data_IF_072537320633
#
_entry.id   IF_072537320633
#
_cell.length_a   1.000
_cell.length_b   1.000
_cell.length_c   1.000
_cell.angle_alpha   90.00
_cell.angle_beta   90.00
_cell.angle_gamma   90.00
#
_symmetry.space_group_name_H-M   'P 1'
#
loop_
_entity.id
_entity.type
_entity.pdbx_description
1 polymer ?
#
# COMPACT_ATOMS: atom_id res chain seq x y z
N UNK A 1 6.04 -9.92 -5.60
CA UNK A 1 4.42 -10.24 -5.07
C UNK A 1 3.26 -9.59 -5.16
N UNK A 2 2.45 -10.88 -5.30
CA UNK A 2 1.43 -10.00 -5.57
C UNK A 2 0.07 -9.74 -4.67
N UNK A 3 -0.74 -9.18 -4.81
CA UNK A 3 -1.68 -8.52 -3.84
C UNK A 3 -2.08 -9.40 -2.91
N UNK A 4 -1.94 -10.47 -3.44
CA UNK A 4 -3.03 -11.46 -2.66
C UNK A 4 -1.44 -12.23 -1.26
N UNK A 5 -0.40 -12.26 -1.70
CA UNK A 5 0.59 -12.36 -1.52
C UNK A 5 0.68 -11.49 0.04
N UNK A 6 0.51 -9.99 -0.47
CA UNK A 6 1.31 -8.97 -0.17
C UNK A 6 -0.07 -9.10 1.31
N UNK A 7 -1.24 -9.01 0.93
CA UNK A 7 -2.55 -9.40 2.21
C UNK A 7 -2.51 -10.78 3.06
N UNK A 8 -1.37 -11.54 2.46
CA UNK A 8 -1.59 -13.25 3.45
C UNK A 8 -0.29 -12.62 4.20
N UNK A 9 0.48 -11.89 3.68
CA UNK A 9 1.51 -11.70 5.00
C UNK A 9 1.49 -10.66 5.77
N UNK A 10 0.17 -9.78 5.41
CA UNK A 10 -0.03 -8.75 6.67
C UNK A 10 -1.28 -9.55 7.96
N UNK A 11 -1.84 -10.29 7.34
CA UNK A 11 -2.64 -11.50 8.05
C UNK A 11 -1.52 -12.27 9.23
N UNK A 12 -0.69 -12.41 8.30
CA UNK A 12 0.00 -13.65 9.19
C UNK A 12 1.13 -12.41 10.48
N UNK A 13 1.73 -11.47 9.97
CA UNK A 13 2.29 -10.42 10.63
C UNK A 13 1.53 -10.12 11.95
N UNK A 14 0.51 -9.72 11.64
CA UNK A 14 -0.76 -8.69 12.49
C UNK A 14 -2.22 -9.73 12.50
N UNK A 15 -2.17 -10.49 12.94
CA UNK A 15 -3.41 -11.61 13.04
C UNK A 15 -4.68 -10.51 14.14
N UNK A 16 -4.66 -9.34 14.67
CA UNK A 16 -5.27 -8.76 15.05
C UNK A 16 -5.80 -7.64 14.57
N UNK A 17 -5.54 -7.36 13.35
CA UNK A 17 -5.72 -6.23 12.46
C UNK A 17 -6.95 -6.50 11.36
N UNK A 18 -8.07 -6.10 11.72
CA UNK A 18 -9.33 -6.20 10.49
C UNK A 18 -8.85 -5.36 9.58
N UNK A 19 -8.25 -5.92 8.48
CA UNK A 19 -7.84 -5.42 7.23
C UNK A 19 -9.38 -5.81 6.16
N UNK A 20 -9.47 -4.36 5.74
CA UNK A 20 -10.80 -4.09 4.76
C UNK A 20 -10.10 -4.03 3.72
N UNK A 21 -9.48 -4.98 2.65
CA UNK A 21 -8.81 -5.10 1.64
C UNK A 21 -9.64 -4.55 0.54
N UNK A 22 -10.76 -3.91 0.59
CA UNK A 22 -11.56 -3.33 -0.32
C UNK A 22 -11.40 -1.94 -0.58
N UNK A 23 -11.04 -1.28 0.84
CA UNK A 23 -10.34 -0.06 0.91
C UNK A 23 -9.10 0.29 0.25
N UNK A 24 -8.34 -1.15 0.02
CA UNK A 24 -6.46 -1.23 -0.29
C UNK A 24 -6.68 -0.98 -1.58
N UNK A 25 -6.00 0.07 -2.23
CA UNK A 25 -5.98 0.29 -3.79
C UNK A 25 -4.50 0.96 -4.22
N UNK A 26 -3.94 -0.01 -5.06
CA UNK A 26 -2.64 0.42 -5.52
C UNK A 26 -2.57 2.38 -6.23
N UNK A 27 -1.39 2.97 -6.44
CA UNK A 27 -1.56 4.10 -7.15
C UNK A 27 -1.07 3.07 -8.35
N UNK A 28 -1.19 3.69 -9.62
CA UNK A 28 -1.50 3.93 -11.06
C UNK A 28 0.00 4.24 -11.22
N UNK A 29 0.63 3.57 -12.71
CA UNK A 29 1.81 3.91 -13.31
C UNK A 29 1.90 5.68 -12.85
N UNK A 30 1.16 6.19 -13.27
CA UNK A 30 0.96 7.87 -13.80
C UNK A 30 0.96 8.45 -12.51
N UNK A 31 -0.04 7.60 -11.29
CA UNK A 31 0.44 8.41 -10.05
C UNK A 31 1.82 8.12 -9.16
N UNK A 32 2.69 7.49 -9.62
CA UNK A 32 3.59 7.22 -9.26
C UNK A 32 4.54 8.07 -9.69
N UNK A 33 4.20 8.14 -11.48
CA UNK A 33 5.38 9.14 -11.99
C UNK A 33 5.23 10.67 -11.18
N UNK A 34 3.87 10.93 -11.09
CA UNK A 34 3.32 12.29 -10.09
C UNK A 34 4.40 12.59 -8.95
N UNK A 35 4.12 11.58 -8.18
CA UNK A 35 4.78 11.39 -6.78
C UNK A 35 6.22 11.45 -7.04
N UNK A 36 7.17 10.43 -7.93
CA UNK A 36 8.27 11.35 -7.98
C UNK A 36 9.21 12.47 -8.55
N UNK A 37 8.13 13.09 -9.27
CA UNK A 37 8.31 14.41 -9.55
C UNK A 37 7.87 15.36 -9.09
N UNK A 38 7.11 15.36 -8.27
CA UNK A 38 6.40 16.10 -6.66
C UNK A 38 7.26 16.25 -5.68
N UNK A 39 7.92 14.90 -4.80
CA UNK A 39 8.68 14.86 -4.18
C UNK A 39 10.51 15.25 -4.96
N UNK A 40 10.72 14.97 -5.69
CA UNK A 40 12.21 14.62 -6.26
C UNK A 40 13.02 13.86 -5.61
N UNK A 41 12.04 12.28 -5.86
CA UNK A 41 12.64 11.02 -5.40
C UNK A 41 12.46 10.39 -6.62
N UNK A 42 13.36 8.98 -6.74
CA UNK A 42 12.88 7.78 -7.21
C UNK A 42 12.62 7.05 -6.25
N UNK A 43 11.47 6.16 -6.52
CA UNK A 43 10.38 5.21 -5.97
C UNK A 43 10.69 4.24 -7.00
N UNK A 44 11.20 2.83 -6.27
CA UNK A 44 12.14 1.70 -7.27
C UNK A 44 11.82 0.20 -5.84
N UNK A 45 11.74 -0.61 -6.23
CA UNK A 45 12.34 -2.25 -5.55
C UNK A 45 10.67 -2.21 -4.59
N UNK A 46 11.25 -2.69 -3.66
CA UNK A 46 10.51 -2.80 -2.47
C UNK A 46 9.06 -1.65 -2.16
N UNK A 47 9.43 -0.34 -2.51
CA UNK A 47 8.82 0.69 -2.18
C UNK A 47 7.71 0.84 -3.30
N UNK A 48 8.27 0.38 -4.22
CA UNK A 48 7.35 0.68 -5.79
C UNK A 48 6.05 -0.79 -5.61
N UNK A 49 6.63 -1.46 -5.18
CA UNK A 49 5.52 -3.04 -5.22
C UNK A 49 4.69 -2.67 -4.21
N UNK A 50 4.61 -2.31 -2.96
CA UNK A 50 3.95 -1.59 -1.88
C UNK A 50 3.09 -0.26 -2.69
N UNK A 51 3.38 0.52 -3.05
CA UNK A 51 2.37 1.59 -3.29
C UNK A 51 1.91 1.39 -4.64
N UNK A 52 2.27 0.33 -5.54
CA UNK A 52 1.39 -0.36 -6.89
C UNK A 52 0.82 -0.78 -6.24
N UNK A 53 0.57 -1.45 -5.02
CA UNK A 53 -0.66 -2.61 -4.77
C UNK A 53 -1.34 -2.28 -3.60
N UNK A 54 -1.05 -1.03 -2.81
CA UNK A 54 -1.34 -0.83 -1.24
C UNK A 54 -1.29 0.59 -0.79
N UNK A 55 -0.79 1.38 -2.06
CA UNK A 55 0.16 2.94 -1.35
C UNK A 55 -1.27 3.65 -0.81
N UNK A 56 -2.68 3.55 -1.52
CA UNK A 56 -3.58 4.37 -1.64
C UNK A 56 -4.79 3.59 -0.68
N UNK A 57 -3.87 3.82 0.91
CA UNK A 57 -5.38 3.52 1.81
C UNK A 57 -5.44 4.72 2.05
N UNK A 58 -7.50 5.10 2.61
CA UNK A 58 -7.86 6.31 3.03
C UNK A 58 -7.35 6.83 5.13
N UNK A 59 -6.16 6.49 5.12
CA UNK A 59 -5.92 5.82 6.20
C UNK A 59 -6.78 4.91 7.58
N UNK A 60 -7.07 4.02 6.66
CA UNK A 60 -8.31 2.62 7.14
C UNK A 60 -6.97 1.46 7.15
N UNK A 61 -5.48 2.00 6.82
CA UNK A 61 -4.87 0.45 7.07
C UNK A 61 -4.42 0.05 8.24
N UNK A 62 -4.63 1.10 9.23
CA UNK A 62 -4.78 1.07 10.82
C UNK A 62 -6.10 1.93 11.18
N UNK A 63 -6.93 1.33 11.30
CA UNK A 63 -8.10 1.70 12.63
C UNK A 63 -7.35 2.15 13.67
N UNK A 64 -6.54 3.03 13.89
CA UNK A 64 -6.24 3.82 15.12
C UNK A 64 -7.75 4.14 15.36
N UNK A 65 -8.46 3.81 16.41
CA UNK A 65 -9.29 3.86 17.44
C UNK A 65 -8.69 4.87 17.71
N UNK A 66 -8.58 6.82 18.06
CA UNK A 66 -8.37 7.62 18.47
C UNK A 66 -9.49 8.26 19.25
#
# INVERSE_FOLDING_TARGET
>A
MTKTELIEYLHSAYPELTIDITCIKGYSEEDIVKLERLYDIKIQGQLLDFLIHMGRCSGGFFQINL
#
